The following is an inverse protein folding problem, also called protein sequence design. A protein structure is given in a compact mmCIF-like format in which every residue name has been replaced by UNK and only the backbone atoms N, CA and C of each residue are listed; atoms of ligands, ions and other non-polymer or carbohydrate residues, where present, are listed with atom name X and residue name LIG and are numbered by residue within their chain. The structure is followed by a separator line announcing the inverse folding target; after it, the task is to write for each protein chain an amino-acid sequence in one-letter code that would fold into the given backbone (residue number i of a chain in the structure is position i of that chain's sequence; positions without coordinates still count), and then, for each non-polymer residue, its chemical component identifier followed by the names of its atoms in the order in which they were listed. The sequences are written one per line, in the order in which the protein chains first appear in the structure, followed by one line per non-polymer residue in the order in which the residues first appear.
data_IF_181762438030
#
_entry.id   IF_181762438030
#
_cell.length_a   1.000
_cell.length_b   1.000
_cell.length_c   1.000
_cell.angle_alpha   90.00
_cell.angle_beta   90.00
_cell.angle_gamma   90.00
#
_symmetry.space_group_name_H-M   'P 1'
#
loop_
_entity.id
_entity.type
_entity.pdbx_description
1 polymer ?
#
# COMPACT_ATOMS: atom_id res chain seq x y z
N UNK A 1 9.23 31.93 -11.45
CA UNK A 1 8.75 30.83 -10.66
C UNK A 1 9.89 30.40 -9.80
N UNK A 2 10.07 30.44 -8.58
CA UNK A 2 10.66 30.07 -7.61
C UNK A 2 10.48 29.21 -6.90
N UNK A 3 11.79 27.58 -7.37
CA UNK A 3 11.73 26.31 -6.96
C UNK A 3 11.48 26.36 -5.30
N UNK A 4 10.01 25.36 -4.86
CA UNK A 4 10.08 25.44 -3.26
C UNK A 4 11.61 24.83 -2.79
N UNK A 5 12.27 24.98 -1.95
CA UNK A 5 13.51 24.60 -1.26
C UNK A 5 13.14 22.89 -1.14
N UNK A 6 14.23 22.41 -1.30
CA UNK A 6 14.44 20.68 -0.91
C UNK A 6 13.70 20.30 0.25
N UNK A 7 13.14 19.52 0.67
CA UNK A 7 13.22 19.15 2.26
C UNK A 7 14.30 18.75 2.62
N UNK A 8 15.13 18.98 3.68
CA UNK A 8 15.96 18.49 4.35
C UNK A 8 16.18 16.79 5.06
N UNK A 9 14.92 16.04 4.93
CA UNK A 9 14.56 14.84 5.42
C UNK A 9 14.33 13.94 4.28
N UNK A 10 14.70 12.81 4.69
CA UNK A 10 14.75 11.46 3.99
C UNK A 10 13.11 10.77 4.69
N UNK A 11 12.71 10.16 3.53
CA UNK A 11 11.20 9.01 3.59
C UNK A 11 11.42 8.52 4.09
N UNK A 12 11.46 7.26 4.86
CA UNK A 12 11.60 5.89 4.59
C UNK A 12 10.75 4.61 3.94
N UNK A 13 11.48 3.91 3.16
CA UNK A 13 10.03 2.63 2.93
C UNK A 13 9.43 1.71 4.19
N UNK A 14 8.02 1.51 3.30
CA UNK A 14 6.97 1.14 4.30
C UNK A 14 6.45 -0.14 3.73
N UNK A 15 6.60 -1.42 4.53
CA UNK A 15 5.73 -2.59 3.66
C UNK A 15 4.78 -2.51 4.64
N UNK A 16 3.28 -3.20 4.11
CA UNK A 16 2.54 -3.16 4.77
C UNK A 16 1.70 -4.08 4.22
N UNK A 17 0.32 -4.79 4.84
CA UNK A 17 -0.46 -6.17 4.66
C UNK A 17 -1.99 -5.57 5.43
N UNK A 18 -2.51 -6.34 5.64
CA UNK A 18 -3.78 -5.88 6.47
C UNK A 18 -4.44 -7.65 6.61
N UNK A 19 -4.90 -8.11 7.66
CA UNK A 19 -5.81 -8.58 8.08
C UNK A 19 -7.17 -7.95 7.93
N UNK A 20 -8.18 -8.86 8.54
CA UNK A 20 -10.23 -8.67 8.58
C UNK A 20 -10.09 -7.70 9.54
N UNK A 21 -9.35 -7.38 10.53
CA UNK A 21 -9.43 -6.48 11.40
C UNK A 21 -8.13 -5.21 12.13
N UNK A 22 -7.03 -5.90 10.89
CA UNK A 22 -6.12 -5.26 11.29
C UNK A 22 -5.32 -4.81 9.88
N UNK A 23 -4.70 -3.29 10.31
CA UNK A 23 -3.11 -3.02 9.37
C UNK A 23 -1.86 -3.49 9.64
N UNK A 24 -1.21 -3.94 9.24
CA UNK A 24 0.24 -3.87 9.66
C UNK A 24 1.13 -3.08 9.09
N UNK A 25 2.51 -2.59 9.62
CA UNK A 25 3.27 -1.69 8.96
C UNK A 25 4.80 -1.96 9.54
N UNK A 26 5.47 -1.81 8.62
CA UNK A 26 6.82 -2.27 8.83
C UNK A 26 7.16 -1.11 8.53
N UNK A 27 7.42 -0.26 9.02
CA UNK A 27 8.78 0.84 8.31
C UNK A 27 10.00 0.89 8.74
N UNK A 28 10.75 0.61 6.94
CA UNK A 28 12.50 -0.19 6.72
C UNK A 28 13.06 1.49 7.84
N UNK A 29 14.03 1.11 8.20
CA UNK A 29 14.54 1.78 9.46
C UNK A 29 15.98 0.78 9.61
N UNK A 30 17.37 0.40 9.44
CA UNK A 30 17.97 0.26 10.12
C UNK A 30 18.92 0.82 11.51
N UNK A 31 18.94 0.10 12.50
CA UNK A 31 20.10 1.04 13.18
C UNK A 31 19.10 1.73 14.62
N UNK A 32 17.71 1.96 14.05
CA UNK A 32 16.73 3.06 15.34
C UNK A 32 16.70 2.38 16.40
N UNK A 33 17.15 2.98 17.46
CA UNK A 33 16.32 2.58 18.97
C UNK A 33 15.25 3.18 18.79
N UNK A 34 14.75 3.06 20.58
CA UNK A 34 13.60 3.76 20.71
C UNK A 34 13.21 4.90 20.54
N UNK A 35 13.92 5.85 19.91
CA UNK A 35 14.16 7.20 19.92
C UNK A 35 13.37 7.38 18.63
N UNK A 36 12.11 6.86 18.51
CA UNK A 36 11.53 7.84 17.39
C UNK A 36 9.92 8.31 18.03
N UNK A 37 9.31 8.84 17.34
CA UNK A 37 7.93 9.63 17.51
C UNK A 37 7.05 8.80 16.58
N UNK A 38 6.33 7.80 16.74
CA UNK A 38 5.05 7.33 16.14
C UNK A 38 3.96 7.97 16.62
N UNK A 39 3.28 8.64 15.84
CA UNK A 39 1.51 8.80 15.99
C UNK A 39 0.60 8.62 15.35
N UNK A 40 -0.69 8.46 15.65
CA UNK A 40 -2.02 8.31 14.83
C UNK A 40 -2.87 9.96 15.53
N UNK A 41 -3.14 10.77 14.45
CA UNK A 41 -3.79 11.77 14.65
C UNK A 41 -5.20 11.55 13.69
N UNK A 42 -6.46 11.93 14.49
CA UNK A 42 -7.63 12.19 13.82
C UNK A 42 -7.84 10.46 13.60
N UNK A 43 -7.54 9.70 14.10
CA UNK A 43 -8.01 8.35 13.40
C UNK A 43 -7.38 7.74 11.98
N UNK A 44 -6.56 8.78 11.73
CA UNK A 44 -6.35 8.77 10.08
C UNK A 44 -5.08 8.96 9.59
N UNK A 45 -4.87 9.80 10.16
CA UNK A 45 -3.31 10.39 10.04
C UNK A 45 -2.16 9.69 10.58
N UNK A 46 -0.99 8.72 10.05
CA UNK A 46 0.38 8.45 10.67
C UNK A 46 0.87 9.55 10.67
N UNK A 47 1.81 9.45 11.71
CA UNK A 47 2.98 10.38 11.23
C UNK A 47 4.10 9.78 12.10
N UNK A 48 5.02 9.70 11.18
CA UNK A 48 6.14 8.92 11.59
C UNK A 48 7.05 10.33 11.54
N UNK A 49 8.32 10.37 13.15
CA UNK A 49 9.46 11.13 12.97
C UNK A 49 10.37 10.06 13.62
N UNK A 50 11.98 9.89 12.74
CA UNK A 50 12.94 9.90 13.60
C UNK A 50 13.93 10.30 13.40
N UNK A 51 15.11 10.76 13.47
CA UNK A 51 16.54 11.60 13.70
C UNK A 51 17.46 9.39 13.74
N UNK A 52 18.22 9.59 12.79
CA UNK A 52 19.28 8.41 12.93
C UNK A 52 20.54 8.84 11.70
N UNK A 53 21.68 8.98 12.71
CA UNK A 53 23.20 9.26 12.02
C UNK A 53 22.84 10.71 11.07
N UNK A 54 22.65 11.77 12.24
CA UNK A 54 22.61 12.99 11.29
C UNK A 54 21.19 13.27 10.28
N UNK A 55 20.71 12.20 9.80
CA UNK A 55 19.01 12.49 8.86
C UNK A 55 17.93 12.30 9.73
N UNK A 56 17.21 13.52 9.27
CA UNK A 56 15.69 13.61 9.59
C UNK A 56 15.16 12.22 8.80
N UNK A 57 14.10 11.44 9.16
CA UNK A 57 13.63 10.74 8.92
C UNK A 57 11.72 11.09 9.00
N UNK A 58 11.30 11.66 7.95
CA UNK A 58 9.49 11.85 8.45
C UNK A 58 8.80 10.89 6.96
N UNK A 59 7.96 10.50 7.82
CA UNK A 59 6.69 9.84 7.15
C UNK A 59 5.26 10.43 7.82
N UNK A 60 4.56 10.91 6.49
CA UNK A 60 3.13 11.49 6.49
C UNK A 60 2.07 10.91 5.63
N UNK A 61 1.46 9.99 6.61
CA UNK A 61 0.65 9.03 6.17
C UNK A 61 -1.09 9.51 6.28
N UNK A 62 -2.11 9.83 5.07
CA UNK A 62 -3.67 9.95 4.88
C UNK A 62 -3.88 8.50 4.82
N UNK A 63 -4.65 7.84 5.95
CA UNK A 63 -4.57 6.52 5.55
C UNK A 63 -5.90 5.94 5.07
N UNK A 64 -6.22 5.03 4.32
CA UNK A 64 -6.84 4.65 3.83
C UNK A 64 -8.62 5.35 3.81
N UNK A 65 -8.63 4.49 5.13
CA UNK A 65 -9.87 4.55 5.92
C UNK A 65 -9.25 4.71 7.81
N UNK A 66 -10.75 5.27 8.72
CA UNK A 66 -10.18 4.87 10.24
C UNK A 66 -9.67 3.62 10.45
N UNK A 67 -8.99 4.11 11.90
CA UNK A 67 -8.51 3.40 13.00
C UNK A 67 -9.15 3.77 14.04
N UNK A 68 -8.98 2.75 14.74
CA UNK A 68 -9.05 2.80 16.63
C UNK A 68 -8.11 3.58 16.74
N UNK A 69 -8.07 4.27 18.02
CA UNK A 69 -7.11 5.31 18.75
C UNK A 69 -5.99 4.16 19.37
N UNK A 70 -6.31 2.79 19.68
CA UNK A 70 -5.42 2.36 20.02
C UNK A 70 -4.51 1.65 18.92
N UNK A 71 -2.96 1.79 19.07
CA UNK A 71 -2.33 0.83 18.34
C UNK A 71 -1.31 0.42 19.01
N UNK A 72 -0.43 -0.74 18.32
CA UNK A 72 0.81 -1.08 18.98
C UNK A 72 2.25 -0.49 18.29
N UNK A 73 3.44 -0.29 18.93
CA UNK A 73 4.22 -0.44 17.81
C UNK A 73 5.23 -0.59 18.41
N UNK A 74 6.85 -1.37 17.71
CA UNK A 74 8.08 -1.61 18.35
C UNK A 74 9.35 -1.27 17.38
N UNK A 75 10.52 -1.36 17.87
CA UNK A 75 11.27 -1.38 17.15
C UNK A 75 11.62 -2.73 17.23
N UNK A 76 12.36 -3.20 16.07
CA UNK A 76 13.01 -4.61 15.43
C UNK A 76 14.13 -4.38 15.11
N UNK A 77 15.17 -3.57 15.35
CA UNK A 77 16.10 -3.56 15.02
C UNK A 77 16.71 -2.92 13.32
N UNK A 78 15.67 -3.51 12.61
CA UNK A 78 15.80 -3.33 11.05
C UNK A 78 14.87 -2.39 10.65
N UNK A 79 13.56 -3.00 11.65
CA UNK A 79 12.16 -2.27 11.06
C UNK A 79 11.44 -1.40 12.22
N UNK A 80 10.76 -0.68 12.17
CA UNK A 80 9.74 -0.38 13.04
C UNK A 80 8.35 -1.12 12.97
N UNK A 81 8.09 -1.78 13.45
CA UNK A 81 6.50 -2.35 13.35
C UNK A 81 5.12 -1.89 14.00
N UNK A 82 4.31 -1.54 13.15
CA UNK A 82 2.90 -0.77 13.85
C UNK A 82 1.56 -1.93 13.55
N UNK A 83 0.69 -2.04 14.49
CA UNK A 83 -0.18 -2.69 14.30
C UNK A 83 -1.03 -1.68 14.45
N UNK A 84 -2.32 -1.55 13.88
CA UNK A 84 -3.19 -0.73 13.88
C UNK A 84 -4.60 -1.07 13.53
N UNK A 85 -5.59 -1.02 14.55
CA UNK A 85 -6.76 -1.84 14.82
C UNK A 85 -7.71 -0.61 14.01
N UNK A 86 -8.42 -1.49 12.73
CA UNK A 86 -9.57 -0.73 12.24
C UNK A 86 -10.64 -0.68 12.62
N UNK A 87 -11.54 0.72 12.17
CA UNK A 87 -12.62 0.99 12.70
C UNK A 87 -13.66 -0.12 12.18
N UNK A 88 -13.46 -0.66 10.42
CA UNK A 88 -14.27 -1.34 9.69
C UNK A 88 -13.67 -2.67 9.48
N UNK A 89 -13.88 -3.81 9.38
CA UNK A 89 -13.67 -5.10 8.84
C UNK A 89 -13.53 -5.02 7.12
N UNK A 90 -13.83 -3.98 6.49
CA UNK A 90 -13.43 -3.70 5.45
C UNK A 90 -12.22 -3.88 4.33
N UNK A 91 -11.82 -4.66 3.29
CA UNK A 91 -10.77 -4.59 2.60
C UNK A 91 -10.43 -3.23 2.62
N UNK A 92 -9.09 -3.26 2.52
CA UNK A 92 -8.17 -1.88 2.12
C UNK A 92 -7.52 -1.75 0.97
N UNK A 93 -8.15 -1.41 0.01
CA UNK A 93 -7.35 -1.51 -1.90
C UNK A 93 -6.42 -1.20 -1.60
N UNK A 94 -5.61 0.24 -0.75
CA UNK A 94 -4.15 0.72 -0.82
C UNK A 94 -4.61 1.18 0.76
N UNK A 95 -3.04 1.42 1.22
CA UNK A 95 -2.64 2.09 2.81
C UNK A 95 -3.26 3.45 2.69
N UNK A 96 -3.08 4.08 1.67
CA UNK A 96 -3.25 5.88 1.68
C UNK A 96 -4.69 6.20 0.78
N UNK A 97 -5.16 7.41 1.60
CA UNK A 97 -5.93 7.91 0.88
C UNK A 97 -6.26 8.31 -0.50
N UNK A 98 -5.05 8.41 -1.07
CA UNK A 98 -4.49 9.35 -2.43
C UNK A 98 -4.41 8.42 -3.09
N UNK A 99 -4.48 8.46 -4.03
CA UNK A 99 -4.60 7.35 -5.50
C UNK A 99 -3.23 7.40 -5.97
N UNK A 100 -2.61 8.48 -5.82
CA UNK A 100 -1.18 8.96 -6.49
C UNK A 100 -0.31 7.76 -5.66
N UNK A 101 0.63 6.92 -6.32
CA UNK A 101 1.59 5.90 -5.86
C UNK A 101 2.62 6.55 -5.50
N UNK A 102 3.15 5.93 -3.96
CA UNK A 102 4.20 6.19 -3.59
C UNK A 102 4.96 5.46 -3.97
N UNK A 103 6.08 5.86 -4.07
CA UNK A 103 7.35 4.91 -4.43
C UNK A 103 7.99 3.67 -3.68
N UNK A 104 8.06 4.39 -2.25
CA UNK A 104 8.45 4.06 -0.83
C UNK A 104 7.08 3.60 -0.18
N UNK A 105 5.70 2.73 -0.36
CA UNK A 105 5.04 2.16 -0.21
C UNK A 105 4.95 1.00 -0.68
N UNK A 106 4.93 -0.12 -0.66
CA UNK A 106 5.03 -1.44 -0.64
C UNK A 106 3.87 -2.26 0.27
N UNK A 107 2.99 -3.38 -0.70
CA UNK A 107 2.34 -4.50 -0.15
C UNK A 107 3.21 -5.96 -0.04
N UNK A 108 3.33 -5.86 1.09
CA UNK A 108 3.83 -7.56 1.84
C UNK A 108 3.65 -8.76 1.63
N UNK A 109 3.57 -8.94 0.09
CA UNK A 109 3.17 -10.36 -0.14
C UNK A 109 3.65 -11.59 0.32
N UNK A 110 4.52 -11.18 1.18
CA UNK A 110 4.84 -12.90 2.02
C UNK A 110 3.81 -13.36 3.40
N UNK A 111 3.16 -12.21 3.68
CA UNK A 111 1.91 -12.46 4.35
C UNK A 111 0.40 -12.76 3.94
N UNK A 112 0.72 -12.65 2.58
CA UNK A 112 -0.41 -13.43 1.81
C UNK A 112 -0.65 -14.49 1.90
N UNK A 113 -1.68 -15.56 2.31
CA UNK A 113 -1.79 -17.07 2.67
C UNK A 113 -2.69 -16.61 1.68
N UNK A 114 -2.18 -17.36 0.41
CA UNK A 114 -3.06 -17.90 -0.58
C UNK A 114 -3.27 -19.00 -0.38
N UNK A 115 -4.64 -19.48 0.51
CA UNK A 115 -5.57 -20.75 0.40
C UNK A 115 -4.61 -21.89 -0.97
N UNK A 116 -4.20 -23.08 -0.57
CA UNK A 116 -3.92 -23.96 -1.58
C UNK A 116 -4.15 -24.14 -2.41
N UNK A 117 -5.73 -24.04 -2.85
CA UNK A 117 -6.71 -24.03 -3.85
C UNK A 117 -6.62 -23.05 -5.18
N UNK A 118 -5.99 -21.93 -4.35
CA UNK A 118 -6.04 -20.80 -5.66
C UNK A 118 -4.64 -20.87 -6.04
N UNK A 119 -2.91 -21.52 -5.41
CA UNK A 119 -2.19 -22.05 -6.00
C UNK A 119 -1.74 -22.54 -7.94
N UNK A 120 -3.12 -23.29 -7.41
CA UNK A 120 -2.58 -24.11 -8.85
C UNK A 120 -2.99 -23.59 -10.00
N UNK A 121 -4.02 -21.91 -10.06
CA UNK A 121 -4.16 -21.19 -10.90
C UNK A 121 -3.35 -20.28 -11.04
N UNK A 122 -2.28 -20.08 -10.84
CA UNK A 122 -0.77 -19.24 -10.31
C UNK A 122 0.13 -20.25 -10.71
N UNK A 123 -0.08 -21.36 -11.50
CA UNK A 123 1.30 -21.99 -12.20
C UNK A 123 1.14 -21.69 -13.62
N UNK A 124 1.56 -20.49 -13.97
CA UNK A 124 1.87 -20.15 -15.59
C UNK A 124 3.42 -21.66 -15.76
N UNK A 125 2.58 -22.40 -16.52
CA UNK A 125 3.45 -23.84 -16.98
C UNK A 125 5.16 -23.47 -17.38
N UNK A 126 5.79 -23.05 -16.84
CA UNK A 126 7.12 -23.10 -17.37
C UNK A 126 7.69 -24.88 -17.49
N UNK A 127 7.06 -25.19 -18.66
CA UNK A 127 7.65 -26.69 -18.99
C UNK A 127 8.61 -26.44 -19.59
N UNK A 128 10.31 -26.68 -18.55
CA UNK A 128 11.28 -26.73 -18.72
C UNK A 128 11.52 -27.21 -20.15
N UNK A 129 11.52 -27.39 -21.20
CA UNK A 129 11.86 -27.73 -22.49
C UNK A 129 13.11 -27.43 -22.95
N UNK A 130 14.50 -28.03 -22.51
CA UNK A 130 15.70 -27.83 -23.17
C UNK A 130 15.02 -27.78 -24.76
N UNK A 131 15.05 -26.81 -25.77
CA UNK A 131 15.35 -26.69 -26.65
C UNK A 131 15.79 -25.50 -27.55
N UNK A 132 17.14 -25.45 -28.27
CA UNK A 132 17.51 -24.08 -28.97
C UNK A 132 16.39 -24.10 -30.03
N UNK A 133 15.64 -22.41 -30.06
CA UNK A 133 14.69 -21.55 -31.28
C UNK A 133 14.87 -20.36 -31.04
N UNK A 134 15.48 -19.26 -31.67
CA UNK A 134 15.12 -18.06 -31.94
C UNK A 134 13.35 -18.06 -32.81
N UNK A 135 13.09 -17.26 -32.31
CA UNK A 135 11.99 -15.98 -32.62
C UNK A 135 11.38 -15.41 -32.24
N UNK A 136 11.41 -14.31 -32.97
CA UNK A 136 10.38 -13.16 -31.73
C UNK A 136 9.42 -13.14 -31.44
N UNK A 137 8.96 -12.64 -30.40
CA UNK A 137 7.87 -12.44 -29.54
C UNK A 137 7.30 -11.09 -29.79
N UNK A 138 6.43 -10.74 -30.46
CA UNK A 138 5.47 -9.76 -30.73
C UNK A 138 4.45 -9.91 -29.48
N UNK A 139 4.50 -8.65 -28.53
CA UNK A 139 3.96 -8.83 -27.18
C UNK A 139 2.67 -9.00 -27.26
N UNK A 140 1.88 -9.66 -27.39
CA UNK A 140 -0.04 -9.79 -26.94
C UNK A 140 -0.03 -8.66 -26.62
N UNK A 141 -1.22 -7.87 -27.06
CA UNK A 141 -2.40 -6.70 -26.55
C UNK A 141 -3.17 -7.61 -25.67
N UNK A 142 -3.06 -7.17 -24.40
CA UNK A 142 -4.14 -7.37 -23.79
C UNK A 142 -5.36 -6.59 -24.21
N UNK A 143 -6.47 -7.23 -25.02
CA UNK A 143 -7.59 -7.09 -24.69
C UNK A 143 -8.62 -7.26 -23.85
N UNK A 144 -9.14 -6.43 -23.23
CA UNK A 144 -9.59 -6.54 -21.91
C UNK A 144 -11.37 -6.16 -22.77
N UNK A 145 -11.61 -6.26 -23.76
CA UNK A 145 -13.40 -5.59 -24.39
C UNK A 145 -13.94 -6.43 -23.09
N UNK A 146 -14.39 -5.93 -21.70
CA UNK A 146 -15.36 -6.20 -21.19
C UNK A 146 -16.82 -5.04 -21.73
N UNK A 147 -17.25 -5.37 -22.54
CA UNK A 147 -18.45 -4.31 -23.36
C UNK A 147 -19.76 -4.96 -22.18
N UNK A 148 -19.74 -3.69 -20.98
CA UNK A 148 -21.14 -3.81 -20.53
C UNK A 148 -22.15 -2.36 -21.02
N UNK A 149 -22.99 -3.07 -21.61
CA UNK A 149 -23.97 -2.26 -22.48
C UNK A 149 -24.78 -1.77 -21.16
N UNK A 150 -24.98 -0.69 -20.38
CA UNK A 150 -25.88 -0.24 -19.63
C UNK A 150 -26.77 0.77 -20.45
N UNK A 151 -27.89 0.10 -20.42
CA UNK A 151 -28.99 1.24 -21.09
C UNK A 151 -29.50 2.20 -20.47
N UNK A 152 -29.96 2.99 -21.68
CA UNK A 152 -30.22 4.69 -21.38
C UNK A 152 -31.65 4.78 -20.64
N UNK A 153 -31.91 5.46 -19.71
CA UNK A 153 -32.39 6.28 -18.99
C UNK A 153 -32.47 7.25 -18.32
N UNK A 154 -32.53 8.31 -19.18
CA UNK A 154 -32.99 9.94 -19.13
C UNK A 154 -34.11 9.86 -17.85
N UNK A 155 -33.89 10.33 -17.13
CA UNK A 155 -34.86 10.65 -15.97
C UNK A 155 -34.24 12.75 -16.14
N UNK A 156 -34.80 12.91 -16.93
CA UNK A 156 -35.26 14.94 -17.15
C UNK A 156 -36.55 14.69 -15.69
N UNK A 157 -36.40 15.33 -14.86
CA UNK A 157 -37.02 15.58 -13.29
C UNK A 157 -36.44 17.42 -13.80
N UNK A 158 -37.78 17.89 -15.07
CA UNK A 158 -37.80 19.48 -14.85
C UNK A 158 -39.19 19.48 -14.54
N UNK A 159 -39.30 21.17 -13.73
CA UNK A 159 -40.21 21.79 -13.23
C UNK A 159 -40.99 20.84 -12.23
N UNK A 160 -41.64 21.77 -10.97
CA UNK A 160 -42.05 23.89 -11.28
C UNK A 160 -42.64 23.54 -9.72
N UNK A 161 -42.64 25.20 -9.52
CA UNK A 161 -42.65 25.76 -7.96
C UNK A 161 -42.03 26.06 -6.53
#
# INVERSE_FOLDING_TARGET
MQALPRPDYSTPDVQWYQTKTHVKLSIILSGLDDNYRFRISRQRFLIFRATYNQTDYRLDLALFNKVQNTFQHTSCGSCIKATLTKCNEDEWPRLIQTTQRMRNIRYDLSQCTIPEEQRKLISVDVEDDDDDNVAESERCLIDLGSEEEYDESDIECDYDD
#
